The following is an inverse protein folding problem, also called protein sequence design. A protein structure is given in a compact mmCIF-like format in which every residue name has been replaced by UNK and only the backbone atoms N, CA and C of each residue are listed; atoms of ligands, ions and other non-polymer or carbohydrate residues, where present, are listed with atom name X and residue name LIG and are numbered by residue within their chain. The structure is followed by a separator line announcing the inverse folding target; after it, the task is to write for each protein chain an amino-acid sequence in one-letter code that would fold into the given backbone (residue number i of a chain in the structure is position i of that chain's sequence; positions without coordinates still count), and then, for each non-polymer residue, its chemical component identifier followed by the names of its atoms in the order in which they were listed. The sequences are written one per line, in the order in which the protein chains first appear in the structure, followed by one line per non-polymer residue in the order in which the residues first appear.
data_IF_321380129895
#
_entry.id   IF_321380129895
#
_cell.length_a   1.000
_cell.length_b   1.000
_cell.length_c   1.000
_cell.angle_alpha   90.00
_cell.angle_beta   90.00
_cell.angle_gamma   90.00
#
_symmetry.space_group_name_H-M   'P 1'
#
loop_
_entity.id
_entity.type
_entity.pdbx_description
1 polymer ?
#
# COMPACT_ATOMS: atom_id res chain seq x y z
N UNK A 1 16.37 20.32 4.61
CA UNK A 1 17.26 19.48 4.59
C UNK A 1 17.01 17.56 3.46
N UNK A 2 16.21 17.28 4.24
CA UNK A 2 15.82 16.09 3.70
C UNK A 2 14.32 16.17 3.02
N UNK A 3 13.56 17.25 2.87
CA UNK A 3 12.44 17.51 1.56
C UNK A 3 13.35 17.76 0.48
N UNK A 4 14.56 18.39 0.32
CA UNK A 4 15.75 18.25 -0.70
C UNK A 4 15.95 17.44 -1.71
N UNK A 5 15.96 16.52 -1.16
CA UNK A 5 16.19 15.21 -1.36
C UNK A 5 15.44 14.52 -2.49
N UNK A 6 14.32 14.76 -2.01
CA UNK A 6 12.95 14.43 -2.68
C UNK A 6 12.08 15.32 -3.43
N UNK A 7 12.03 16.08 -3.48
CA UNK A 7 12.15 17.79 -4.49
C UNK A 7 12.72 17.09 -6.07
N UNK A 8 11.53 16.89 -6.76
CA UNK A 8 11.92 16.62 -8.24
C UNK A 8 11.98 15.16 -8.78
N UNK A 9 11.45 14.09 -7.52
CA UNK A 9 11.13 12.96 -7.86
C UNK A 9 9.58 12.52 -7.86
N UNK A 10 9.37 11.42 -8.42
CA UNK A 10 7.85 10.80 -8.04
C UNK A 10 7.69 10.54 -6.54
N UNK A 11 8.74 10.92 -5.56
CA UNK A 11 8.58 10.74 -3.81
C UNK A 11 8.05 11.93 -3.39
N UNK A 12 8.16 12.90 -3.73
CA UNK A 12 7.56 14.35 -4.04
C UNK A 12 6.20 14.43 -3.64
N UNK A 13 5.70 14.15 -4.52
CA UNK A 13 4.29 13.74 -4.87
C UNK A 13 3.69 12.55 -3.53
N UNK A 14 4.63 11.37 -3.53
CA UNK A 14 4.07 10.36 -2.02
C UNK A 14 4.14 10.97 -0.71
N UNK A 15 4.99 12.28 -0.45
CA UNK A 15 5.50 12.99 0.90
C UNK A 15 4.05 14.00 0.65
N UNK A 16 3.80 14.02 -0.33
CA UNK A 16 2.56 15.69 0.05
C UNK A 16 1.21 14.79 0.98
N UNK A 17 1.40 13.26 0.71
CA UNK A 17 -0.03 12.38 1.16
C UNK A 17 0.20 12.53 2.55
N UNK A 18 1.38 13.02 3.66
CA UNK A 18 2.49 12.52 4.50
C UNK A 18 1.84 13.96 5.56
N UNK A 19 0.99 13.66 6.59
CA UNK A 19 1.18 14.85 7.83
C UNK A 19 2.82 15.08 7.96
N UNK A 20 2.90 16.51 8.36
CA UNK A 20 3.81 16.53 9.14
C UNK A 20 3.93 15.92 10.64
N UNK A 21 2.82 16.07 11.20
CA UNK A 21 3.20 15.19 12.55
C UNK A 21 4.21 13.66 12.30
N UNK A 22 4.10 13.11 11.32
CA UNK A 22 4.56 11.49 10.69
C UNK A 22 6.03 11.88 11.31
N UNK A 23 6.77 12.79 9.86
CA UNK A 23 7.83 12.92 10.85
C UNK A 23 8.52 13.46 12.38
N UNK A 24 7.42 13.42 12.87
CA UNK A 24 7.55 13.70 14.48
C UNK A 24 7.51 12.72 15.24
N UNK A 25 7.67 11.67 14.77
CA UNK A 25 6.71 10.47 15.66
C UNK A 25 7.93 9.11 15.05
N UNK A 26 8.37 9.50 14.00
CA UNK A 26 9.59 8.30 13.44
C UNK A 26 10.78 8.77 13.54
N UNK A 27 11.75 7.88 14.36
CA UNK A 27 13.18 8.29 14.30
C UNK A 27 13.68 8.91 13.42
N UNK A 28 14.60 10.35 13.16
CA UNK A 28 15.32 10.92 12.43
C UNK A 28 15.94 10.38 11.52
N UNK A 29 16.87 9.81 12.62
CA UNK A 29 18.03 9.09 11.63
C UNK A 29 17.29 7.69 10.87
N UNK A 30 16.46 7.16 11.14
CA UNK A 30 15.75 5.76 10.64
C UNK A 30 15.10 6.34 9.25
N UNK A 31 14.73 7.54 9.17
CA UNK A 31 13.75 8.22 7.96
C UNK A 31 14.74 8.59 6.93
N UNK A 32 16.05 9.15 7.17
CA UNK A 32 16.77 9.60 6.63
C UNK A 32 17.54 8.21 6.01
N UNK A 33 17.72 7.26 6.12
CA UNK A 33 18.57 5.77 5.90
C UNK A 33 17.04 5.28 5.15
N UNK A 34 15.64 5.32 5.47
CA UNK A 34 15.02 5.39 4.70
C UNK A 34 14.70 5.83 3.01
N UNK A 35 14.59 7.09 3.63
CA UNK A 35 14.08 8.05 2.56
C UNK A 35 15.56 7.67 1.04
N UNK A 36 16.70 7.89 1.72
CA UNK A 36 18.01 7.35 1.33
C UNK A 36 17.50 6.42 0.43
N UNK A 37 17.16 5.17 1.12
CA UNK A 37 17.23 3.64 0.16
C UNK A 37 16.06 3.55 -0.72
N UNK A 38 15.23 4.39 -0.43
CA UNK A 38 13.75 4.96 -1.72
C UNK A 38 14.33 5.59 -2.87
N UNK A 39 15.19 6.41 -2.63
CA UNK A 39 15.75 7.63 -3.58
C UNK A 39 17.09 7.00 -4.08
N UNK A 40 17.39 5.90 -3.87
CA UNK A 40 18.59 5.30 -4.26
C UNK A 40 18.09 3.85 -5.07
N UNK A 41 17.19 3.19 -4.89
CA UNK A 41 16.15 2.27 -6.02
C UNK A 41 15.65 3.02 -7.26
N UNK A 42 15.13 4.36 -6.63
CA UNK A 42 14.43 5.00 -8.15
C UNK A 42 15.37 5.34 -9.19
N UNK A 43 16.73 6.15 -8.39
CA UNK A 43 17.99 6.17 -9.22
C UNK A 43 18.58 5.20 -10.15
N UNK A 44 17.83 4.00 -9.55
CA UNK A 44 18.64 2.61 -10.36
C UNK A 44 17.94 1.69 -11.17
N UNK A 45 17.92 2.12 -12.03
CA UNK A 45 17.08 1.39 -12.91
C UNK A 45 17.74 -1.00 -12.93
N UNK A 46 18.51 -0.92 -12.74
CA UNK A 46 19.18 -2.02 -12.38
C UNK A 46 18.42 -2.77 -11.03
N UNK A 47 18.41 -1.69 -10.11
CA UNK A 47 17.91 -2.32 -8.75
C UNK A 47 16.42 -2.51 -8.77
N UNK A 48 15.99 -1.45 -9.64
CA UNK A 48 14.39 -1.88 -10.52
C UNK A 48 13.49 -2.66 -10.61
N UNK A 49 14.86 -3.12 -11.83
CA UNK A 49 14.91 -4.40 -12.59
C UNK A 49 14.63 -5.58 -11.94
N UNK A 50 15.85 -5.55 -10.84
CA UNK A 50 15.73 -7.11 -10.32
C UNK A 50 14.52 -6.70 -9.26
N UNK A 51 14.13 -6.15 -8.85
CA UNK A 51 13.09 -6.10 -7.90
C UNK A 51 11.59 -7.03 -9.38
N UNK A 52 11.45 -6.40 -10.03
CA UNK A 52 10.71 -6.99 -11.27
C UNK A 52 10.87 -8.29 -11.25
N UNK A 53 12.18 -8.61 -11.93
CA UNK A 53 12.30 -9.86 -11.97
C UNK A 53 12.42 -11.16 -10.77
N UNK A 54 12.07 -10.13 -9.36
CA UNK A 54 11.46 -11.19 -8.73
C UNK A 54 10.16 -11.38 -7.99
N UNK A 55 9.27 -10.26 -8.66
CA UNK A 55 8.00 -9.90 -8.31
C UNK A 55 6.90 -10.74 -9.49
N UNK A 56 7.78 -10.62 -10.77
CA UNK A 56 6.62 -11.07 -11.86
C UNK A 56 6.68 -12.60 -11.84
N UNK A 57 7.87 -13.41 -11.72
CA UNK A 57 6.90 -14.78 -11.72
C UNK A 57 6.23 -15.46 -10.40
N UNK A 58 6.53 -14.68 -9.00
CA UNK A 58 5.70 -14.69 -8.37
C UNK A 58 4.61 -14.26 -8.73
N UNK A 59 3.92 -13.27 -9.14
CA UNK A 59 2.80 -12.48 -9.30
C UNK A 59 1.98 -13.39 -10.80
N UNK A 60 2.86 -14.12 -11.68
CA UNK A 60 2.17 -14.70 -13.08
C UNK A 60 1.44 -16.59 -12.19
N UNK A 61 2.52 -16.90 -11.49
CA UNK A 61 2.22 -18.06 -10.54
C UNK A 61 0.69 -17.52 -10.07
N UNK A 62 0.81 -16.55 -9.11
CA UNK A 62 -0.43 -16.31 -8.12
C UNK A 62 -1.99 -16.86 -9.02
N UNK A 63 -1.91 -16.31 -10.11
CA UNK A 63 -3.14 -16.48 -11.26
C UNK A 63 -4.41 -14.91 -10.71
N UNK A 64 -3.36 -14.23 -10.20
CA UNK A 64 -4.56 -13.05 -10.06
C UNK A 64 -5.20 -12.16 -11.08
N UNK A 65 -4.61 -12.99 -12.26
CA UNK A 65 -5.30 -11.73 -13.76
C UNK A 65 -4.36 -10.50 -13.77
N UNK A 66 -3.65 -10.66 -12.95
CA UNK A 66 -3.02 -8.95 -13.21
C UNK A 66 -1.33 -9.53 -14.08
N UNK A 67 -0.73 -8.22 -14.85
CA UNK A 67 0.36 -8.81 -15.35
C UNK A 67 1.31 -7.50 -15.31
N UNK A 68 2.46 -8.02 -14.92
CA UNK A 68 3.51 -6.94 -14.27
C UNK A 68 4.45 -6.34 -15.79
N UNK A 69 4.44 -5.35 -15.92
CA UNK A 69 5.06 -4.61 -17.29
C UNK A 69 6.52 -4.35 -17.05
N UNK A 70 7.40 -3.78 -17.67
CA UNK A 70 8.07 -2.87 -17.25
C UNK A 70 8.17 -1.05 -17.75
N UNK A 71 8.23 -0.30 -17.20
CA UNK A 71 8.08 1.23 -17.67
C UNK A 71 8.46 1.24 -19.28
N UNK A 72 7.73 1.81 -20.02
CA UNK A 72 8.16 2.41 -20.70
C UNK A 72 8.07 1.22 -22.01
N UNK A 73 7.44 -0.30 -21.65
CA UNK A 73 6.62 -0.84 -22.70
C UNK A 73 5.51 -0.57 -22.98
N UNK A 74 5.08 -0.67 -24.66
CA UNK A 74 4.04 -0.20 -24.93
C UNK A 74 2.62 -1.00 -24.64
N UNK A 75 1.73 -0.35 -24.62
CA UNK A 75 0.38 -0.91 -23.62
C UNK A 75 -0.65 -0.44 -24.74
N UNK A 76 -1.32 -1.47 -25.25
CA UNK A 76 -2.61 -1.02 -26.22
C UNK A 76 -3.45 -1.42 -25.03
N UNK A 77 -3.77 -0.61 -24.24
CA UNK A 77 -5.07 0.11 -23.37
C UNK A 77 -6.19 -0.07 -24.34
N UNK A 78 -7.04 -1.14 -24.47
CA UNK A 78 -8.62 -1.34 -24.51
C UNK A 78 -9.14 -1.95 -23.84
N UNK A 79 -10.05 -1.47 -23.06
CA UNK A 79 -11.37 -1.78 -21.92
C UNK A 79 -12.27 -0.88 -22.34
N UNK A 80 -13.49 -1.66 -22.01
CA UNK A 80 -14.81 -0.54 -21.25
C UNK A 80 -14.70 0.13 -20.31
N UNK A 81 -15.16 0.86 -19.90
CA UNK A 81 -15.53 1.89 -18.52
C UNK A 81 -16.43 1.82 -17.64
N UNK A 82 -17.57 0.67 -18.21
CA UNK A 82 -18.60 0.32 -17.39
C UNK A 82 -18.52 0.13 -16.24
N UNK A 83 -19.85 -0.22 -15.39
CA UNK A 83 -19.43 -0.48 -13.85
C UNK A 83 -18.68 -1.64 -13.68
N UNK A 84 -19.21 -2.67 -14.10
CA UNK A 84 -18.70 -4.02 -14.27
C UNK A 84 -17.33 -4.04 -14.49
N UNK A 85 -16.60 -3.54 -15.56
CA UNK A 85 -15.63 -3.65 -15.77
C UNK A 85 -14.22 -2.62 -14.53
N UNK A 86 -15.20 -1.48 -14.35
CA UNK A 86 -14.21 -0.80 -12.94
C UNK A 86 -14.57 -1.44 -11.75
N UNK A 87 -15.98 -1.69 -11.52
CA UNK A 87 -15.74 -2.87 -10.36
C UNK A 87 -14.78 -4.12 -10.41
N UNK A 88 -14.59 -4.66 -11.56
CA UNK A 88 -13.44 -5.81 -11.90
C UNK A 88 -12.02 -4.99 -11.00
N UNK A 89 -11.56 -4.16 -12.12
CA UNK A 89 -10.21 -3.36 -11.87
C UNK A 89 -10.07 -3.16 -10.38
N UNK A 90 -11.20 -2.49 -9.71
CA UNK A 90 -11.06 -2.26 -7.99
C UNK A 90 -10.67 -3.35 -7.52
N UNK A 91 -11.59 -4.56 -7.90
CA UNK A 91 -11.30 -6.16 -6.82
C UNK A 91 -9.68 -6.63 -7.44
N UNK A 92 -9.06 -6.30 -8.23
CA UNK A 92 -8.04 -7.21 -8.87
C UNK A 92 -6.52 -5.81 -8.14
N UNK A 93 -6.99 -4.98 -7.77
CA UNK A 93 -6.51 -3.75 -7.12
C UNK A 93 -6.08 -4.32 -5.93
N UNK A 94 -6.91 -4.20 -5.26
CA UNK A 94 -7.36 -4.73 -3.79
C UNK A 94 -6.76 -6.04 -3.45
N UNK A 95 -6.69 -7.24 -3.98
CA UNK A 95 -6.17 -7.94 -4.20
C UNK A 95 -4.62 -8.03 -4.44
N UNK A 96 -4.26 -7.11 -5.36
CA UNK A 96 -3.04 -7.38 -6.14
C UNK A 96 -2.35 -6.44 -4.40
N UNK A 97 -2.77 -5.37 -4.00
CA UNK A 97 -2.38 -4.94 -2.72
C UNK A 97 -2.08 -5.80 -1.56
N UNK A 98 -3.05 -6.78 -1.19
CA UNK A 98 -2.89 -7.89 -0.48
C UNK A 98 -1.61 -8.90 -0.54
N UNK A 99 -2.02 -8.67 -1.55
CA UNK A 99 -1.25 -10.35 -2.41
C UNK A 99 0.55 -9.73 -1.95
N UNK A 100 0.88 -8.01 -2.31
CA UNK A 100 2.50 -7.85 -2.27
C UNK A 100 2.63 -7.66 -0.23
N UNK A 101 1.58 -7.90 0.24
CA UNK A 101 1.83 -7.63 1.59
C UNK A 101 1.67 -8.85 1.98
N UNK A 102 0.96 -10.09 1.69
CA UNK A 102 1.43 -10.91 2.45
C UNK A 102 2.30 -12.04 1.60
N UNK A 103 2.95 -12.19 0.53
CA UNK A 103 3.63 -12.80 -0.51
C UNK A 103 5.31 -12.66 -0.94
N UNK A 104 5.07 -11.45 -0.08
CA UNK A 104 6.52 -10.55 -1.05
C UNK A 104 7.27 -9.57 0.33
N UNK A 105 8.87 -9.97 -0.01
CA UNK A 105 9.15 -8.80 1.06
C UNK A 105 9.95 -7.57 -0.10
N UNK A 106 9.74 -7.78 -0.92
CA UNK A 106 9.67 -6.36 -1.91
C UNK A 106 8.28 -6.16 -2.24
N UNK A 107 8.34 -4.94 -2.52
CA UNK A 107 6.78 -4.52 -2.82
C UNK A 107 6.99 -3.02 -3.90
N UNK A 108 6.37 -3.10 -4.96
CA UNK A 108 6.44 -1.63 -5.85
C UNK A 108 5.32 -1.17 -5.49
N UNK A 109 5.34 0.18 -5.26
CA UNK A 109 4.62 1.60 -4.25
C UNK A 109 3.73 2.12 -4.91
N UNK A 110 3.71 1.78 -6.51
CA UNK A 110 2.97 2.74 -7.54
C UNK A 110 1.60 1.96 -7.70
N UNK A 111 1.05 2.41 -7.23
CA UNK A 111 -0.82 2.51 -6.78
C UNK A 111 -1.27 3.28 -8.01
N UNK A 112 -1.00 4.29 -8.47
CA UNK A 112 -1.71 5.25 -9.03
C UNK A 112 -2.18 4.98 -10.29
N UNK A 113 -3.57 5.09 -10.89
CA UNK A 113 -4.35 5.18 -11.74
C UNK A 113 -3.40 4.78 -13.19
N UNK A 114 -2.65 5.67 -13.00
CA UNK A 114 -1.79 6.28 -14.50
C UNK A 114 -0.98 4.69 -14.56
N UNK A 115 -0.93 3.86 -13.43
CA UNK A 115 0.12 2.62 -13.86
C UNK A 115 -0.50 1.65 -13.77
N UNK A 116 -1.74 1.63 -14.40
CA UNK A 116 -2.72 0.54 -14.64
C UNK A 116 -3.58 0.75 -16.21
N UNK A 117 -3.12 -0.15 -16.89
CA UNK A 117 -4.28 0.01 -18.12
C UNK A 117 -5.08 -1.55 -18.48
N UNK A 118 -5.87 -1.63 -18.84
CA UNK A 118 -6.88 -2.55 -19.38
C UNK A 118 -6.37 -3.57 -20.98
N UNK A 119 -6.36 -4.57 -21.03
CA UNK A 119 -5.64 -5.45 -21.78
C UNK A 119 -7.06 -5.96 -22.06
N UNK A 120 -7.93 -6.16 -22.99
CA UNK A 120 -8.97 -6.95 -22.95
C UNK A 120 -9.40 -7.40 -21.13
N UNK A 121 -9.64 -8.91 -20.77
CA UNK A 121 -10.04 -9.04 -19.40
C UNK A 121 -8.64 -9.13 -18.42
N UNK A 122 -7.82 -8.54 -18.53
CA UNK A 122 -6.30 -8.88 -18.05
C UNK A 122 -5.70 -7.36 -17.46
N UNK A 123 -5.72 -7.12 -15.95
CA UNK A 123 -4.84 -5.44 -15.97
C UNK A 123 -3.37 -5.95 -15.78
N UNK A 124 -3.15 -4.95 -17.13
CA UNK A 124 -1.69 -4.81 -17.04
C UNK A 124 -1.29 -3.73 -15.90
N UNK A 125 -0.07 -3.92 -15.22
CA UNK A 125 0.12 -2.97 -14.31
C UNK A 125 1.96 -2.72 -14.83
N UNK A 126 1.74 -1.28 -14.86
CA UNK A 126 3.55 -0.75 -15.48
C UNK A 126 3.49 0.20 -14.33
N UNK A 127 4.10 -0.10 -12.93
CA UNK A 127 4.43 1.10 -12.18
C UNK A 127 5.74 1.42 -12.19
N UNK A 128 5.69 3.16 -12.08
CA UNK A 128 6.96 3.88 -11.71
C UNK A 128 7.92 3.19 -10.92
N UNK A 129 9.18 3.06 -11.44
CA UNK A 129 10.68 2.56 -10.46
C UNK A 129 10.56 2.98 -8.98
N UNK A 130 8.99 2.91 -8.07
CA UNK A 130 8.89 2.68 -6.80
C UNK A 130 9.02 1.44 -6.51
N UNK A 131 9.87 1.20 -5.52
CA UNK A 131 10.17 0.21 -4.56
C UNK A 131 10.29 0.03 -3.51
N UNK A 132 9.94 -0.91 -2.57
CA UNK A 132 10.95 -1.01 -1.47
C UNK A 132 10.66 -2.59 -0.78
N UNK A 133 12.02 -2.96 -0.04
CA UNK A 133 12.14 -3.94 1.00
C UNK A 133 11.49 -3.61 1.93
N UNK A 134 10.80 -4.30 2.71
CA UNK A 134 10.31 -4.31 4.20
C UNK A 134 11.32 -4.89 5.23
N UNK A 135 11.42 -4.30 6.33
CA UNK A 135 11.59 -4.70 7.72
C UNK A 135 10.99 -5.86 7.51
N UNK A 136 11.64 -6.78 7.93
CA UNK A 136 11.13 -8.51 8.34
C UNK A 136 9.71 -8.19 9.54
N UNK A 137 10.25 -7.53 10.92
CA UNK A 137 9.74 -7.35 12.17
C UNK A 137 8.31 -6.71 11.40
N UNK A 138 8.56 -5.82 10.67
CA UNK A 138 7.58 -4.53 10.15
C UNK A 138 6.35 -5.24 9.51
N UNK A 139 6.73 -5.84 8.56
CA UNK A 139 5.87 -6.36 7.34
C UNK A 139 5.45 -7.52 8.54
N UNK A 140 5.82 -8.43 9.61
CA UNK A 140 4.92 -9.89 10.01
C UNK A 140 4.12 -8.94 10.86
N UNK A 141 4.50 -7.67 11.35
CA UNK A 141 3.18 -7.18 12.34
C UNK A 141 2.37 -6.59 11.34
N UNK A 142 2.39 -6.21 10.12
CA UNK A 142 1.28 -5.73 9.39
C UNK A 142 0.71 -6.80 9.02
N UNK A 143 1.42 -8.02 8.46
CA UNK A 143 0.31 -8.79 8.25
C UNK A 143 -0.45 -9.44 9.44
N UNK A 144 0.09 -9.50 10.70
CA UNK A 144 -0.76 -9.94 12.11
C UNK A 144 -1.71 -9.05 11.70
N UNK A 145 -1.36 -7.64 11.85
CA UNK A 145 -2.78 -6.83 12.25
C UNK A 145 -3.41 -6.65 11.35
N UNK A 146 -3.90 -7.40 9.55
CA UNK A 146 -4.80 -7.30 8.85
C UNK A 146 -5.45 -8.53 9.61
N UNK A 147 -4.69 -9.68 9.63
CA UNK A 147 -5.50 -10.98 9.97
C UNK A 147 -6.48 -11.11 11.44
N UNK A 148 -5.71 -10.34 12.29
CA UNK A 148 -6.29 -9.73 13.62
C UNK A 148 -7.67 -8.53 12.93
N UNK A 149 -7.42 -7.77 12.33
CA UNK A 149 -8.65 -7.21 12.16
C UNK A 149 -9.61 -8.11 11.13
N UNK A 150 -9.22 -8.82 10.11
CA UNK A 150 -10.29 -9.03 9.00
C UNK A 150 -10.90 -10.68 9.50
N UNK A 151 -10.19 -11.13 10.75
CA UNK A 151 -10.80 -12.39 10.82
C UNK A 151 -11.18 -12.01 13.08
N UNK A 152 -11.47 -11.07 13.46
CA UNK A 152 -11.90 -10.29 14.31
C UNK A 152 -11.27 -11.22 16.03
N UNK A 153 -9.88 -11.32 15.16
CA UNK A 153 -9.00 -11.74 16.59
C UNK A 153 -8.14 -10.07 17.31
N UNK A 154 -8.65 -9.85 17.87
CA UNK A 154 -8.03 -8.55 18.88
C UNK A 154 -6.94 -8.99 19.18
N UNK A 155 -7.13 -10.01 20.23
CA UNK A 155 -5.70 -10.50 20.46
C UNK A 155 -4.43 -10.08 19.82
N UNK A 156 -4.01 -10.77 18.28
CA UNK A 156 -3.33 -10.54 17.16
C UNK A 156 -3.25 -9.25 16.98
N UNK A 157 -4.70 -8.60 16.76
CA UNK A 157 -4.53 -6.89 16.60
C UNK A 157 -4.05 -6.05 17.17
N UNK A 158 -4.17 -6.47 18.43
CA UNK A 158 -3.51 -5.43 19.47
C UNK A 158 -2.41 -6.11 20.18
N UNK A 159 -1.58 -7.23 19.58
CA UNK A 159 -0.16 -7.43 19.40
C UNK A 159 0.43 -6.89 18.50
N UNK A 160 0.29 -6.98 17.16
CA UNK A 160 0.81 -6.05 16.13
C UNK A 160 0.98 -4.60 16.30
N UNK A 161 -0.73 -3.95 16.53
CA UNK A 161 -0.86 -2.45 16.57
C UNK A 161 0.55 -2.04 17.80
N UNK A 162 0.63 -2.94 18.90
CA UNK A 162 1.85 -2.58 19.77
C UNK A 162 3.59 -2.65 19.23
N UNK A 163 3.47 -3.49 18.31
CA UNK A 163 4.57 -4.21 17.71
C UNK A 163 5.15 -2.81 16.41
N UNK A 164 4.06 -2.15 15.66
CA UNK A 164 3.95 -1.36 14.98
C UNK A 164 4.10 0.61 15.74
N UNK A 165 3.75 0.26 17.27
CA UNK A 165 3.48 1.58 17.97
C UNK A 165 2.48 2.62 17.61
N UNK A 166 1.32 1.32 16.88
CA UNK A 166 -0.11 2.32 16.41
C UNK A 166 -0.80 1.92 17.58
N UNK A 167 -0.89 1.61 18.65
CA UNK A 167 -1.92 0.94 19.39
C UNK A 167 -2.52 2.21 20.20
N UNK A 168 -1.90 3.37 20.23
CA UNK A 168 -2.15 4.69 20.77
C UNK A 168 -3.49 5.02 19.71
N UNK A 169 -3.25 4.90 18.68
CA UNK A 169 -4.53 5.03 17.59
C UNK A 169 -5.56 3.88 17.68
N UNK A 170 -5.87 3.03 18.08
CA UNK A 170 -6.24 1.50 18.05
C UNK A 170 -7.75 2.04 17.37
N UNK A 171 -8.80 2.76 17.99
CA UNK A 171 -10.29 3.37 18.39
C UNK A 171 -10.27 3.92 16.76
N UNK A 172 -9.28 5.00 16.54
CA UNK A 172 -9.01 5.36 15.35
C UNK A 172 -8.87 4.65 13.96
N UNK A 173 -8.27 3.72 14.08
CA UNK A 173 -8.21 2.84 13.24
C UNK A 173 -9.35 2.19 12.97
N UNK A 174 -9.81 1.65 13.83
CA UNK A 174 -11.36 0.67 14.12
C UNK A 174 -12.35 1.42 13.60
N UNK A 175 -12.40 2.70 13.49
CA UNK A 175 -13.55 3.93 13.52
C UNK A 175 -13.11 3.94 12.09
N UNK A 176 -12.38 4.23 11.10
CA UNK A 176 -12.05 4.83 9.71
C UNK A 176 -12.26 3.02 8.91
N UNK A 177 -11.52 1.83 9.28
CA UNK A 177 -11.39 0.68 8.70
C UNK A 177 -12.54 -0.13 9.16
N UNK A 178 -13.53 -0.62 10.54
CA UNK A 178 -14.03 -0.99 11.40
C UNK A 178 -15.63 -1.52 10.67
N UNK A 179 -16.07 -0.25 10.10
CA UNK A 179 -18.02 -0.36 9.74
C UNK A 179 -17.59 -0.62 8.46
N UNK A 180 -18.33 -1.80 7.85
CA UNK A 180 -19.05 -1.93 6.55
C UNK A 180 -17.83 -2.28 5.68
N UNK A 181 -17.12 -2.90 5.58
CA UNK A 181 -16.30 -3.44 4.85
C UNK A 181 -16.53 -4.53 3.35
N UNK A 182 -18.03 -5.25 3.21
CA UNK A 182 -18.28 -5.87 2.03
C UNK A 182 -18.79 -4.25 1.09
N UNK A 183 -18.47 -3.19 1.43
CA UNK A 183 -18.74 -2.20 -0.03
C UNK A 183 -18.41 -1.17 1.03
N UNK A 184 -17.15 -0.46 0.45
CA UNK A 184 -15.63 0.57 1.32
C UNK A 184 -16.05 1.16 -0.36
N UNK A 185 -16.50 2.75 -0.04
CA UNK A 185 -16.44 3.87 -0.48
C UNK A 185 -15.30 4.66 -0.48
N UNK A 186 -14.14 4.72 -1.39
CA UNK A 186 -12.52 5.33 -0.86
C UNK A 186 -12.88 6.82 -1.17
N UNK A 187 -12.15 7.72 -0.02
CA UNK A 187 -12.44 9.46 -0.04
C UNK A 187 -10.73 9.01 0.70
N UNK A 188 -9.68 10.10 -0.30
CA UNK A 188 -8.58 10.34 -0.31
C UNK A 188 -8.22 11.40 1.04
N UNK A 189 -9.25 12.49 0.63
CA UNK A 189 -9.61 13.35 2.04
C UNK A 189 -9.52 12.82 3.38
N UNK A 190 -10.99 12.17 3.12
CA UNK A 190 -11.46 11.61 4.95
C UNK A 190 -10.00 10.41 5.23
N UNK A 191 -9.55 9.45 4.36
CA UNK A 191 -8.26 9.21 4.39
C UNK A 191 -6.92 10.05 5.02
N UNK A 192 -6.73 11.00 4.18
CA UNK A 192 -5.49 11.91 4.83
C UNK A 192 -5.84 12.52 6.32
N UNK A 193 -6.89 13.20 6.87
CA UNK A 193 -7.71 13.66 8.05
C UNK A 193 -7.43 12.70 9.25
N UNK A 194 -7.76 11.45 8.66
CA UNK A 194 -7.94 9.97 9.84
C UNK A 194 -6.17 9.99 10.26
N UNK A 195 -5.57 9.59 9.27
CA UNK A 195 -4.07 9.82 9.31
C UNK A 195 -3.22 10.73 10.03
N UNK A 196 -3.53 11.84 10.08
CA UNK A 196 -3.59 12.70 10.16
C UNK A 196 -3.63 12.38 11.94
N UNK A 197 -4.87 12.36 12.54
CA UNK A 197 -5.27 12.02 13.60
C UNK A 197 -4.61 10.80 14.40
N UNK A 198 -4.57 9.97 13.58
CA UNK A 198 -3.76 8.72 14.51
C UNK A 198 -2.43 8.60 14.17
N UNK A 199 -1.65 9.83 13.84
CA UNK A 199 -0.24 9.85 13.86
C UNK A 199 -0.30 10.97 15.74
N UNK A 200 -1.10 12.25 15.62
CA UNK A 200 -1.30 12.83 16.57
C UNK A 200 -1.77 11.66 17.94
N UNK A 201 -2.08 10.51 17.70
CA UNK A 201 -2.70 9.94 18.88
C UNK A 201 -1.73 9.19 19.20
N UNK A 202 -0.63 8.58 18.19
CA UNK A 202 0.81 8.16 18.61
C UNK A 202 1.51 8.88 19.11
N UNK A 203 1.72 10.45 18.99
CA UNK A 203 2.26 11.40 19.54
C UNK A 203 2.20 11.49 20.68
N UNK A 204 0.72 11.69 21.28
CA UNK A 204 0.31 12.18 22.18
C UNK A 204 0.74 10.47 23.32
N UNK A 205 0.77 9.76 22.78
CA UNK A 205 1.19 8.16 23.22
C UNK A 205 2.63 7.95 23.62
N UNK A 206 3.34 8.78 22.81
CA UNK A 206 4.61 8.80 22.57
C UNK A 206 5.49 7.47 22.33
N UNK A 207 4.47 6.90 21.22
CA UNK A 207 4.97 5.48 20.20
C UNK A 207 5.98 6.33 19.22
N UNK A 208 6.78 5.49 18.96
CA UNK A 208 7.61 5.26 17.74
C UNK A 208 6.95 4.76 16.77
N UNK A 209 7.16 5.20 15.46
CA UNK A 209 6.66 4.70 14.47
C UNK A 209 7.70 3.92 13.36
N UNK A 210 7.63 2.90 12.93
CA UNK A 210 8.54 2.59 12.45
C UNK A 210 8.96 3.13 11.03
N UNK A 211 9.86 3.53 10.49
CA UNK A 211 10.23 4.17 9.17
C UNK A 211 9.86 3.47 8.04
N UNK A 212 9.22 2.52 7.93
CA UNK A 212 8.79 1.65 6.52
C UNK A 212 7.10 2.26 6.47
N UNK A 213 6.46 2.80 7.37
CA UNK A 213 5.21 3.34 7.75
C UNK A 213 5.24 4.25 6.29
N UNK A 214 6.65 4.96 6.22
CA UNK A 214 6.58 5.89 4.88
C UNK A 214 6.24 5.02 3.63
N UNK A 215 6.96 3.87 3.29
CA UNK A 215 6.21 2.92 2.20
C UNK A 215 4.62 2.61 1.94
N UNK A 216 4.34 1.93 3.56
CA UNK A 216 3.08 1.57 3.57
C UNK A 216 1.94 2.55 3.43
N UNK A 217 2.25 4.06 3.71
CA UNK A 217 1.89 5.15 3.60
C UNK A 217 1.52 5.57 2.16
N UNK A 218 2.53 5.05 1.22
CA UNK A 218 2.22 6.03 0.35
C UNK A 218 1.64 4.82 -0.98
N UNK A 219 1.84 3.90 -0.65
CA UNK A 219 0.89 2.68 -1.27
C UNK A 219 -0.49 3.50 -0.71
N UNK A 220 -0.48 3.12 0.32
CA UNK A 220 -2.02 2.87 0.82
C UNK A 220 -3.00 4.88 -0.18
N UNK A 221 -1.98 5.73 0.06
CA UNK A 221 -2.34 7.13 -0.55
C UNK A 221 -2.91 6.65 -1.94
N UNK A 222 -1.83 6.20 -3.08
CA UNK A 222 -2.15 5.87 -4.19
C UNK A 222 -3.29 5.02 -4.18
N UNK A 223 -3.25 3.82 -3.12
CA UNK A 223 -4.14 3.09 -3.51
C UNK A 223 -6.07 3.72 -3.49
N UNK A 224 -5.90 4.40 -2.38
CA UNK A 224 -7.45 5.36 -2.04
C UNK A 224 -7.82 6.18 -3.34
N UNK A 225 -6.88 7.30 -3.97
CA UNK A 225 -6.84 8.06 -5.08
C UNK A 225 -7.52 6.82 -6.33
N UNK A 226 -6.52 5.83 -6.41
CA UNK A 226 -6.86 5.06 -7.52
C UNK A 226 -8.47 4.81 -7.50
N UNK A 227 -8.93 3.91 -6.06
CA UNK A 227 -10.48 3.58 -6.18
C UNK A 227 -11.19 4.43 -5.73
N UNK A 228 -11.28 5.83 -5.36
CA UNK A 228 -12.24 6.37 -5.40
C UNK A 228 -12.15 7.08 -6.88
N UNK A 229 -11.64 7.32 -7.93
CA UNK A 229 -11.99 7.18 -8.98
C UNK A 229 -12.53 6.79 -9.88
N UNK A 230 -12.40 5.66 -9.18
CA UNK A 230 -13.75 4.07 -10.02
C UNK A 230 -14.70 4.60 -9.46
N UNK A 231 -15.36 5.56 -8.34
CA UNK A 231 -16.19 5.93 -8.03
C UNK A 231 -17.78 4.86 -7.72
N UNK A 232 -17.25 3.96 -7.14
CA UNK A 232 -17.69 2.37 -6.64
C UNK A 232 -17.97 1.99 -5.42
N UNK A 233 -18.76 1.46 -4.83
CA UNK A 233 -18.24 0.72 -3.43
C UNK A 233 -17.62 -0.43 -3.82
N UNK A 234 -17.01 -1.07 -3.18
CA UNK A 234 -15.49 -2.56 -2.90
C UNK A 234 -16.14 -3.14 -1.47
N UNK A 235 -15.63 -4.37 -2.11
CA UNK A 235 -15.51 -5.31 -1.01
C UNK A 235 -14.36 -5.49 -0.50
N UNK A 236 -13.44 -5.27 0.51
CA UNK A 236 -12.31 -4.97 0.79
C UNK A 236 -12.37 -6.00 1.39
N UNK A 237 -13.05 -6.58 2.23
CA UNK A 237 -13.31 -8.14 3.09
C UNK A 237 -12.98 -9.05 1.96
N UNK A 238 -13.74 -9.48 1.28
CA UNK A 238 -13.51 -10.33 0.23
C UNK A 238 -12.39 -10.43 -1.07
N UNK A 239 -11.82 -9.03 -0.86
CA UNK A 239 -10.55 -9.43 -1.87
C UNK A 239 -9.18 -9.43 -0.71
N UNK A 240 -8.96 -9.05 0.56
CA UNK A 240 -8.45 -10.31 1.51
C UNK A 240 -8.07 -11.21 2.07
N UNK A 241 -10.13 -11.98 1.70
CA UNK A 241 -9.85 -13.51 2.15
C UNK A 241 -9.29 -14.17 0.96
N UNK A 242 -10.06 -13.53 -0.17
CA UNK A 242 -9.17 -14.26 -1.75
C UNK A 242 -7.69 -14.46 -1.93
N UNK A 243 -6.92 -13.54 -1.31
CA UNK A 243 -5.81 -13.76 -1.27
C UNK A 243 -5.36 -14.59 0.04
N UNK A 244 -5.70 -14.52 1.44
CA UNK A 244 -5.23 -15.04 2.09
C UNK A 244 -5.77 -16.81 2.39
N UNK A 245 -6.91 -17.37 1.77
CA UNK A 245 -6.95 -18.58 1.14
C UNK A 245 -5.93 -19.75 0.65
N UNK A 246 -5.19 -18.80 0.02
CA UNK A 246 -4.39 -19.45 -1.01
C UNK A 246 -2.96 -19.51 0.09
N UNK A 247 -2.57 -18.65 1.25
CA UNK A 247 -1.51 -18.64 2.39
C UNK A 247 -2.16 -19.84 3.38
N UNK A 248 -1.76 -21.06 3.28
CA UNK A 248 -2.35 -21.92 4.81
C UNK A 248 -1.82 -21.37 5.55
N UNK A 249 -2.41 -21.44 6.72
CA UNK A 249 -1.79 -20.78 7.93
C UNK A 249 -1.52 -21.86 8.78
#
# INVERSE_FOLDING_TARGET
MLATLVKGTEWSQLTEYLSPVFFQIVPPLKMAGKLKSLAGGYLSSHAFNTALTTIRPALETSGLGVSLVAPGSVVTAQGGDDDSTRRRRGDLILRLYFWQIFNLDVNLLDFRRRAFHSDGDQLVWQPAALFNHWDKDFVAAVRQMYIGFYHTRHDIMDTALHKLGLYGAKDTLLNHFGTNQDCVYFDLAKFRSTFHDVFLACKKARSQLHPDFLALGGILACLYEHLEQLGLGLDVKAAFHDVIRDVTV
#
